data_IF_628095433667
#
_entry.id   IF_628095433667
#
_cell.length_a   1.000
_cell.length_b   1.000
_cell.length_c   1.000
_cell.angle_alpha   90.00
_cell.angle_beta   90.00
_cell.angle_gamma   90.00
#
_symmetry.space_group_name_H-M   'P 1'
#
loop_
_entity.id
_entity.type
_entity.pdbx_description
1 polymer ?
#
# COMPACT_ATOMS: atom_id res chain seq x y z
N UNK A 1 -2.56 0.60 14.45
CA UNK A 1 -2.66 0.91 12.67
C UNK A 1 -3.67 1.52 12.61
N UNK A 2 -4.80 1.43 13.20
CA UNK A 2 -6.11 2.12 12.86
C UNK A 2 -5.98 3.77 13.46
N UNK A 3 -5.09 3.76 14.84
CA UNK A 3 -4.49 5.13 15.12
C UNK A 3 -4.07 5.94 13.89
N UNK A 4 -3.56 5.24 13.26
CA UNK A 4 -2.47 5.93 12.28
C UNK A 4 -3.86 6.14 11.01
N UNK A 5 -5.25 5.69 10.44
CA UNK A 5 -5.85 5.46 9.78
C UNK A 5 -6.69 4.71 10.23
N UNK A 6 -7.91 6.08 10.81
CA UNK A 6 -9.37 5.02 11.30
C UNK A 6 -9.97 5.38 10.75
N UNK A 7 -10.37 6.01 9.40
CA UNK A 7 -11.13 5.81 8.31
C UNK A 7 -11.32 4.59 7.96
N UNK A 8 -10.61 3.78 7.45
CA UNK A 8 -10.84 2.04 6.88
C UNK A 8 -10.79 0.59 7.73
N UNK A 9 -11.18 0.27 7.73
CA UNK A 9 -11.03 -1.33 8.34
C UNK A 9 -9.96 -2.19 8.14
N UNK A 10 -9.54 -2.24 9.58
CA UNK A 10 -8.36 -3.03 9.81
C UNK A 10 -8.44 -4.57 10.31
N UNK A 11 -7.65 -5.80 10.25
CA UNK A 11 -8.18 -6.94 10.69
C UNK A 11 -6.34 -7.54 10.98
N UNK A 12 -6.43 -8.26 12.28
CA UNK A 12 -5.10 -8.20 12.29
C UNK A 12 -5.29 -10.06 13.68
N UNK A 13 -4.74 -10.75 13.10
CA UNK A 13 -5.10 -12.24 13.40
C UNK A 13 -3.79 -13.64 13.52
N UNK A 14 -3.69 -13.80 14.35
CA UNK A 14 -3.11 -15.20 14.83
C UNK A 14 -3.17 -16.38 13.46
N UNK A 15 -1.93 -16.85 12.78
CA UNK A 15 -1.90 -17.29 12.08
C UNK A 15 -1.20 -18.85 12.73
N UNK A 16 -0.94 -19.85 12.19
CA UNK A 16 0.15 -20.81 12.06
C UNK A 16 0.43 -21.21 13.73
N UNK A 17 -0.72 -21.26 14.66
CA UNK A 17 -0.40 -21.80 15.95
C UNK A 17 -0.16 -20.55 16.70
N UNK A 18 -0.20 -19.26 16.25
CA UNK A 18 -0.18 -18.35 17.09
C UNK A 18 1.42 -17.70 16.65
N UNK A 19 2.16 -18.11 15.66
CA UNK A 19 3.67 -17.98 15.56
C UNK A 19 3.63 -16.96 14.64
N UNK A 20 2.57 -16.42 13.70
CA UNK A 20 2.65 -15.73 12.56
C UNK A 20 1.14 -14.38 12.77
N UNK A 21 1.49 -12.93 12.69
CA UNK A 21 0.61 -12.42 13.11
C UNK A 21 0.29 -11.48 11.53
N UNK A 22 -0.74 -12.36 11.13
CA UNK A 22 -1.32 -11.25 9.43
C UNK A 22 -1.95 -9.80 9.93
N UNK A 23 -1.97 -8.73 9.39
CA UNK A 23 -2.50 -7.79 9.17
C UNK A 23 -2.78 -7.48 8.11
N UNK A 24 -4.01 -6.97 7.91
CA UNK A 24 -5.16 -6.92 6.62
C UNK A 24 -5.79 -5.51 6.92
N UNK A 25 -6.35 -4.92 5.86
CA UNK A 25 -6.54 -4.16 5.28
C UNK A 25 -8.02 -4.39 3.81
N UNK A 26 -8.73 -4.06 4.13
CA UNK A 26 -9.78 -4.68 2.52
C UNK A 26 -9.47 -3.27 1.80
N UNK A 27 -9.22 -2.36 2.04
CA UNK A 27 -9.06 -0.86 1.39
C UNK A 27 -8.21 -1.54 -0.96
N UNK A 28 -7.69 -1.86 -0.84
CA UNK A 28 -7.70 -2.90 -1.55
C UNK A 28 -6.90 -4.21 -1.51
N UNK A 29 -7.21 -5.01 -1.18
CA UNK A 29 -7.24 -6.45 -1.12
C UNK A 29 -6.14 -7.19 -0.33
N UNK A 30 -6.06 -6.04 0.60
CA UNK A 30 -4.41 -6.31 1.71
C UNK A 30 -3.40 -5.80 1.58
N UNK A 31 -3.21 -4.59 0.83
CA UNK A 31 -2.43 -3.87 0.69
C UNK A 31 -2.67 -2.74 1.68
N UNK A 32 -1.07 -2.32 2.03
CA UNK A 32 -0.92 -1.02 3.29
C UNK A 32 -0.31 -0.11 2.51
N UNK A 33 -1.26 0.79 2.70
CA UNK A 33 -0.73 2.11 2.25
C UNK A 33 0.38 2.80 2.98
N UNK A 34 1.26 3.61 2.27
CA UNK A 34 2.30 4.30 2.52
C UNK A 34 2.70 5.07 3.75
N UNK A 35 1.74 5.59 4.45
CA UNK A 35 1.51 6.57 5.51
C UNK A 35 1.37 5.67 6.44
N UNK A 36 0.98 4.15 6.63
CA UNK A 36 0.86 3.45 7.81
C UNK A 36 2.13 2.91 7.77
N UNK A 37 2.81 3.21 9.28
CA UNK A 37 3.80 2.64 9.72
C UNK A 37 3.56 1.53 10.49
N UNK A 38 4.38 0.21 10.24
CA UNK A 38 4.40 -1.41 10.59
C UNK A 38 5.01 -1.62 12.12
N UNK A 39 4.11 -2.59 12.84
CA UNK A 39 4.82 -2.92 13.93
C UNK A 39 6.26 -3.86 13.76
N UNK A 40 7.29 -4.00 14.39
CA UNK A 40 8.27 -5.37 13.81
C UNK A 40 7.04 -6.83 13.97
N UNK A 41 7.46 -7.56 13.39
CA UNK A 41 7.10 -9.46 13.44
C UNK A 41 5.46 -9.48 13.09
N UNK A 42 5.12 -8.15 12.19
CA UNK A 42 4.03 -8.42 11.53
C UNK A 42 4.13 -9.28 9.96
N UNK A 43 3.02 -9.82 9.62
CA UNK A 43 3.11 -10.44 8.15
C UNK A 43 2.13 -9.66 7.59
N UNK A 44 1.89 -9.47 5.81
CA UNK A 44 1.53 -8.87 4.93
C UNK A 44 0.74 -10.07 4.49
N UNK A 45 -0.09 -9.42 3.39
CA UNK A 45 -0.90 -11.03 2.55
C UNK A 45 0.03 -10.74 1.33
N UNK A 46 0.52 -11.56 0.98
CA UNK A 46 1.02 -11.43 -0.74
C UNK A 46 0.28 -10.70 -2.04
N UNK A 47 0.87 -10.17 -2.93
CA UNK A 47 0.10 -9.13 -3.94
C UNK A 47 -0.17 -10.09 -4.57
N UNK A 48 -1.64 -10.13 -4.64
CA UNK A 48 -2.51 -10.84 -5.29
C UNK A 48 -3.81 -10.49 -5.91
N UNK A 49 -4.51 -10.89 -6.81
CA UNK A 49 -5.75 -11.01 -7.27
C UNK A 49 -7.05 -11.00 -6.17
N UNK A 50 -7.72 -10.35 -5.85
CA UNK A 50 -8.53 -10.91 -4.84
C UNK A 50 -10.07 -10.34 -5.29
N UNK A 51 -11.19 -10.88 -4.35
CA UNK A 51 -12.44 -10.20 -4.84
C UNK A 51 -12.86 -8.39 -4.52
N UNK A 52 -13.55 -7.60 -5.32
CA UNK A 52 -13.32 -6.78 -4.90
C UNK A 52 -14.20 -6.32 -3.62
N UNK A 53 -14.89 -6.69 -3.27
CA UNK A 53 -15.94 -7.11 -2.06
C UNK A 53 -15.47 -7.97 -0.65
N UNK A 54 -14.12 -8.68 -0.92
CA UNK A 54 -13.89 -9.08 0.07
C UNK A 54 -13.39 -8.35 1.65
N UNK A 55 -14.26 -8.50 2.65
CA UNK A 55 -13.55 -7.57 3.64
C UNK A 55 -12.52 -8.42 4.82
N UNK A 56 -12.04 -7.50 5.57
CA UNK A 56 -10.54 -7.50 6.24
C UNK A 56 -10.94 -9.17 6.99
N UNK A 57 -12.25 -9.81 7.41
CA UNK A 57 -12.43 -11.42 7.95
C UNK A 57 -12.29 -12.24 6.93
N UNK A 58 -12.86 -11.67 5.31
CA UNK A 58 -12.65 -12.97 4.48
C UNK A 58 -10.77 -12.69 4.04
N UNK A 59 -10.35 -11.82 4.25
CA UNK A 59 -9.01 -11.62 3.68
C UNK A 59 -8.18 -11.97 4.98
N UNK A 60 -8.53 -12.13 6.59
CA UNK A 60 -7.55 -12.76 6.81
C UNK A 60 -8.00 -14.66 6.94
N UNK A 61 -9.32 -15.21 6.51
CA UNK A 61 -8.90 -16.72 6.57
C UNK A 61 -9.10 -17.06 7.61
N UNK A 62 -8.58 -18.26 7.78
CA UNK A 62 -8.57 -19.30 8.85
C UNK A 62 -7.18 -18.46 9.66
N UNK A 63 -7.54 -18.13 11.02
CA UNK A 63 -7.17 -17.52 11.93
C UNK A 63 -7.75 -17.72 13.68
N UNK A 64 -6.59 -18.32 14.40
CA UNK A 64 -6.93 -18.82 15.82
C UNK A 64 -7.51 -17.54 16.97
N UNK A 65 -7.07 -16.44 16.06
CA UNK A 65 -7.37 -15.41 16.92
C UNK A 65 -7.27 -14.14 16.16
N UNK A 66 -8.72 -13.24 16.59
CA UNK A 66 -8.43 -12.48 15.62
C UNK A 66 -9.20 -10.84 15.88
N UNK A 67 -8.35 -9.30 15.94
CA UNK A 67 -8.91 -8.21 16.20
C UNK A 67 -9.09 -7.65 14.99
N UNK A 68 -10.49 -6.98 14.78
CA UNK A 68 -11.25 -6.37 14.02
C UNK A 68 -11.00 -4.57 14.43
N UNK A 69 -10.56 -3.75 13.33
CA UNK A 69 -11.37 -2.76 13.79
C UNK A 69 -12.30 -1.83 12.45
N UNK A 70 -13.55 -1.34 13.06
CA UNK A 70 -14.39 -1.08 12.10
C UNK A 70 -14.27 0.94 11.71
N UNK A 71 -14.33 1.43 10.30
CA UNK A 71 -13.96 2.64 10.47
C UNK A 71 -15.03 3.36 11.09
N UNK A 72 -13.99 4.57 12.06
CA UNK A 72 -14.84 5.51 13.13
C UNK A 72 -15.25 4.94 14.42
N UNK A 73 -14.38 3.66 14.70
CA UNK A 73 -14.78 2.98 15.91
C UNK A 73 -13.58 4.14 16.75
N UNK A 74 -14.04 4.17 18.24
CA UNK A 74 -13.46 4.62 19.26
C UNK A 74 -12.16 4.16 19.22
N UNK A 75 -10.39 4.51 19.37
CA UNK A 75 -9.55 4.22 19.64
C UNK A 75 -9.56 4.53 20.88
N UNK A 76 -8.72 4.17 21.62
CA UNK A 76 -8.25 4.56 22.92
C UNK A 76 -6.55 4.96 23.05
N UNK A 77 -6.26 5.66 24.09
CA UNK A 77 -4.43 6.00 23.97
C UNK A 77 -4.07 5.00 23.98
N UNK A 78 -2.68 5.47 23.34
CA UNK A 78 -1.63 4.26 23.63
C UNK A 78 -1.56 3.78 24.74
N UNK A 79 -0.82 2.71 25.27
CA UNK A 79 -0.56 2.01 25.84
C UNK A 79 0.72 1.73 26.43
N UNK A 80 1.33 2.03 27.68
CA UNK A 80 2.62 1.44 27.30
C UNK A 80 3.75 0.42 26.88
N UNK A 81 2.85 -0.78 26.15
CA UNK A 81 3.09 -2.15 26.12
C UNK A 81 2.74 -2.30 24.39
N UNK A 82 1.95 -0.88 24.20
CA UNK A 82 1.60 -0.66 22.63
C UNK A 82 3.11 -0.21 21.57
N UNK A 83 2.83 -1.78 20.36
CA UNK A 83 4.00 -1.40 19.72
C UNK A 83 4.94 -0.59 19.04
N UNK A 84 6.01 0.00 19.21
CA UNK A 84 6.70 0.27 18.60
C UNK A 84 6.78 -0.18 16.87
N UNK A 85 6.79 1.17 15.91
CA UNK A 85 6.00 0.99 14.36
C UNK A 85 7.52 0.94 13.63
N UNK A 86 7.92 0.07 14.02
CA UNK A 86 9.97 0.00 12.99
C UNK A 86 9.45 -1.33 12.07
N UNK A 87 8.77 -1.89 12.13
CA UNK A 87 8.86 -3.09 11.36
C UNK A 87 8.69 -2.75 9.40
N UNK A 88 8.26 -1.66 8.82
CA UNK A 88 8.25 -1.31 7.48
C UNK A 88 9.13 -2.25 6.43
N UNK A 89 10.41 -2.15 6.95
CA UNK A 89 11.36 -2.76 5.53
C UNK A 89 11.19 -3.69 5.75
N UNK A 90 10.75 -4.84 7.47
CA UNK A 90 10.71 -6.32 7.28
C UNK A 90 9.27 -7.31 6.95
N UNK A 91 8.33 -5.81 6.98
CA UNK A 91 7.19 -6.87 6.95
C UNK A 91 6.66 -5.76 5.15
N UNK A 92 6.75 -5.27 4.90
CA UNK A 92 6.72 -4.52 2.76
C UNK A 92 7.27 -5.78 2.15
N UNK A 93 6.89 -6.69 2.23
CA UNK A 93 7.64 -8.36 1.44
C UNK A 93 7.16 -8.40 0.02
N UNK A 94 7.60 -8.60 -1.21
CA UNK A 94 6.67 -8.86 -2.04
C UNK A 94 7.52 -9.55 -2.98
N UNK A 95 6.95 -10.46 -3.82
CA UNK A 95 8.04 -10.88 -4.89
C UNK A 95 8.39 -9.60 -5.59
N UNK A 96 9.54 -10.70 -6.26
CA UNK A 96 10.41 -9.07 -6.83
C UNK A 96 9.95 -8.95 -8.18
N UNK A 97 10.13 -7.40 -8.82
CA UNK A 97 9.56 -6.92 -9.73
C UNK A 97 10.67 -6.88 -10.73
N UNK A 98 11.19 -7.83 -11.81
CA UNK A 98 11.82 -7.58 -12.76
C UNK A 98 12.19 -6.48 -13.54
N UNK A 99 13.81 -5.83 -13.22
CA UNK A 99 13.90 -4.68 -14.25
C UNK A 99 12.67 -3.30 -13.27
N UNK A 100 12.87 -3.45 -12.00
CA UNK A 100 11.64 -2.44 -11.18
C UNK A 100 12.07 -1.16 -12.18
N UNK A 101 12.98 -0.07 -12.11
CA UNK A 101 12.57 0.60 -12.73
C UNK A 101 12.17 1.14 -13.73
N UNK A 102 12.63 0.40 -15.19
CA UNK A 102 11.72 -0.01 -16.48
C UNK A 102 10.23 -0.09 -16.05
N UNK A 103 10.33 -1.47 -15.46
CA UNK A 103 8.60 -1.86 -15.45
C UNK A 103 7.94 -0.87 -14.61
N UNK A 104 8.61 0.36 -13.07
CA UNK A 104 7.34 1.14 -12.90
C UNK A 104 7.28 2.38 -13.95
N UNK A 105 8.66 2.95 -14.79
CA UNK A 105 8.44 3.78 -15.97
C UNK A 105 7.24 3.16 -17.12
N UNK A 106 6.93 2.15 -17.33
CA UNK A 106 6.17 1.33 -17.84
C UNK A 106 4.72 1.44 -17.90
N UNK A 107 4.64 1.21 -16.22
CA UNK A 107 3.32 0.67 -15.83
C UNK A 107 2.64 2.27 -15.20
N UNK A 108 3.52 3.84 -15.28
CA UNK A 108 3.14 4.65 -14.93
C UNK A 108 2.81 5.64 -16.34
N UNK A 109 3.84 5.10 -17.24
CA UNK A 109 3.46 5.19 -18.88
C UNK A 109 1.88 4.76 -19.88
N UNK A 110 1.52 3.82 -18.96
CA UNK A 110 0.31 3.40 -19.77
C UNK A 110 -0.92 3.93 -18.91
N UNK A 111 -0.93 4.69 -18.06
CA UNK A 111 -1.47 5.21 -17.12
C UNK A 111 -2.21 6.31 -17.15
N UNK A 112 -3.56 6.91 -17.60
CA UNK A 112 -4.24 7.92 -18.51
C UNK A 112 -4.20 8.78 -16.83
N UNK A 113 -4.72 8.27 -15.74
CA UNK A 113 -5.24 8.99 -14.53
C UNK A 113 -4.21 9.69 -13.56
N UNK A 114 -2.76 9.57 -14.17
CA UNK A 114 -1.63 10.16 -13.28
C UNK A 114 -1.16 11.44 -13.92
N UNK A 115 -0.72 12.44 -13.25
CA UNK A 115 -0.19 13.47 -13.16
C UNK A 115 1.10 13.22 -14.19
N UNK A 116 1.47 14.04 -15.24
CA UNK A 116 2.94 14.01 -16.19
C UNK A 116 4.12 13.97 -15.57
N UNK A 117 3.66 14.67 -14.43
CA UNK A 117 5.22 14.91 -13.23
C UNK A 117 5.43 13.00 -12.89
N UNK A 118 4.47 12.30 -13.06
CA UNK A 118 4.75 11.02 -12.30
C UNK A 118 5.63 10.06 -13.37
N UNK A 119 5.46 10.57 -14.56
CA UNK A 119 6.23 10.03 -16.01
C UNK A 119 7.45 10.03 -15.95
N UNK A 120 7.70 11.74 -15.80
CA UNK A 120 9.33 12.22 -16.29
C UNK A 120 10.29 11.76 -14.19
N UNK A 121 9.09 11.78 -13.20
CA UNK A 121 9.79 11.19 -12.26
C UNK A 121 10.29 9.99 -11.98
N UNK A 122 9.28 8.98 -12.47
CA UNK A 122 9.35 7.85 -12.71
C UNK A 122 10.80 7.26 -13.56
N UNK A 123 10.71 8.14 -14.97
CA UNK A 123 12.34 7.79 -15.93
C UNK A 123 13.12 8.16 -15.07
N UNK A 124 13.16 9.39 -14.23
CA UNK A 124 14.48 10.07 -13.88
C UNK A 124 14.85 9.31 -12.44
N UNK A 125 14.00 8.32 -11.62
CA UNK A 125 14.59 7.64 -10.64
C UNK A 125 14.53 6.28 -11.17
N UNK A 126 14.49 5.74 -12.22
CA UNK A 126 14.51 4.34 -12.89
C UNK A 126 16.31 4.40 -13.26
N UNK A 127 16.49 5.73 -14.13
CA UNK A 127 17.59 6.02 -14.48
C UNK A 127 18.72 6.48 -13.16
N UNK A 128 18.35 6.83 -11.74
CA UNK A 128 19.39 7.07 -11.34
C UNK A 128 19.61 8.49 -11.15
N UNK A 129 18.74 9.41 -12.10
CA UNK A 129 19.24 11.17 -12.51
C UNK A 129 18.83 11.81 -11.15
N UNK A 130 19.24 12.58 -11.19
CA UNK A 130 18.63 13.85 -10.19
C UNK A 130 17.34 14.40 -10.02
N UNK A 131 16.42 14.46 -9.26
CA UNK A 131 15.48 14.99 -9.39
C UNK A 131 15.25 16.45 -8.89
N UNK A 132 14.78 16.94 -9.56
CA UNK A 132 14.25 18.15 -8.86
C UNK A 132 13.90 18.85 -7.66
N UNK A 133 14.07 18.94 -6.46
CA UNK A 133 13.47 19.34 -5.09
C UNK A 133 11.77 19.69 -5.55
N UNK A 134 11.63 20.45 -6.35
CA UNK A 134 10.40 20.84 -6.74
C UNK A 134 9.60 20.20 -7.45
N UNK A 135 9.92 18.97 -8.37
CA UNK A 135 9.63 18.08 -9.13
C UNK A 135 9.05 16.99 -7.62
N UNK A 136 10.04 16.37 -6.62
CA UNK A 136 9.74 15.60 -5.97
C UNK A 136 8.59 16.06 -4.96
N UNK A 137 8.21 17.35 -4.46
CA UNK A 137 7.39 17.99 -3.67
C UNK A 137 6.29 17.35 -4.71
N UNK A 138 5.70 18.09 -5.34
CA UNK A 138 4.82 18.11 -6.98
C UNK A 138 4.47 16.90 -6.88
N UNK A 139 4.87 15.90 -6.63
CA UNK A 139 4.60 14.34 -6.89
C UNK A 139 4.29 14.13 -5.45
N UNK A 140 4.38 14.33 -4.39
CA UNK A 140 3.82 14.27 -2.79
C UNK A 140 3.04 14.80 -2.62
N UNK A 141 3.00 16.04 -2.82
CA UNK A 141 1.11 16.26 -3.11
C UNK A 141 0.36 15.42 -3.82
N UNK A 142 0.32 15.47 -5.04
CA UNK A 142 -0.43 14.39 -6.04
C UNK A 142 -0.67 13.07 -5.30
N UNK A 143 0.39 12.29 -4.91
CA UNK A 143 0.19 10.80 -3.84
C UNK A 143 -0.57 11.66 -2.41
N UNK A 144 -0.52 12.98 -1.87
CA UNK A 144 -1.65 13.28 -0.81
C UNK A 144 -3.09 13.37 -1.58
N UNK A 145 -3.30 14.07 -2.67
CA UNK A 145 -4.82 14.05 -3.17
C UNK A 145 -5.57 12.98 -3.16
N UNK A 146 -4.67 11.88 -3.79
CA UNK A 146 -5.47 10.70 -4.57
C UNK A 146 -5.51 9.78 -3.12
N UNK A 147 -4.68 9.97 -1.81
CA UNK A 147 -5.13 9.37 -0.47
C UNK A 147 -5.98 9.90 -0.16
N UNK A 148 -6.37 11.08 0.04
CA UNK A 148 -7.54 12.00 0.63
C UNK A 148 -8.62 11.22 -0.64
N UNK A 149 -8.56 11.52 -1.80
CA UNK A 149 -10.05 11.07 -2.31
C UNK A 149 -10.01 9.52 -2.46
N UNK A 150 -9.34 8.77 -2.06
CA UNK A 150 -9.33 7.56 -1.66
C UNK A 150 -9.95 7.24 -0.53
N UNK A 151 -9.09 7.37 0.70
CA UNK A 151 -9.77 7.59 2.24
C UNK A 151 -11.47 7.93 1.68
N UNK A 152 -11.33 9.25 1.53
CA UNK A 152 -13.03 9.56 1.93
C UNK A 152 -14.17 8.91 1.43
N UNK A 153 -13.55 8.35 0.09
CA UNK A 153 -14.60 7.32 -1.05
C UNK A 153 -14.83 6.10 -0.08
N UNK A 154 -13.98 6.07 0.87
CA UNK A 154 -14.21 4.30 1.01
C UNK A 154 -15.33 4.32 1.73
N UNK A 155 -15.99 2.87 2.09
CA UNK A 155 -15.75 1.71 0.89
C UNK A 155 -15.79 1.59 -0.63
N UNK A 156 -16.15 2.49 -1.42
CA UNK A 156 -16.55 2.67 -2.60
C UNK A 156 -15.32 3.35 -3.60
N UNK A 157 -14.48 3.42 -2.62
CA UNK A 157 -13.21 4.84 -3.70
C UNK A 157 -13.26 3.17 -5.34
N UNK A 158 -12.54 3.78 -6.06
CA UNK A 158 -12.52 3.63 -7.12
C UNK A 158 -11.30 2.50 -7.42
N UNK A 159 -10.96 1.71 -7.97
CA UNK A 159 -9.93 0.95 -7.59
C UNK A 159 -8.41 1.27 -8.24
N UNK A 160 -8.95 2.17 -9.57
CA UNK A 160 -8.28 3.06 -10.51
C UNK A 160 -7.25 4.17 -9.43
N UNK A 161 -8.06 4.68 -8.57
CA UNK A 161 -7.68 5.44 -7.72
C UNK A 161 -6.70 5.07 -6.75
N UNK A 162 -6.85 3.82 -6.17
CA UNK A 162 -5.95 3.03 -5.34
C UNK A 162 -4.65 2.37 -6.26
N UNK A 163 -4.55 2.28 -7.27
CA UNK A 163 -3.67 1.40 -7.99
C UNK A 163 -2.94 3.09 -8.61
N UNK A 164 -3.28 4.15 -8.47
CA UNK A 164 -2.64 5.57 -8.63
C UNK A 164 -1.54 5.57 -7.98
N UNK A 165 -2.43 5.44 -6.58
CA UNK A 165 -1.72 5.79 -5.01
C UNK A 165 -0.67 4.91 -5.04
N UNK A 166 -0.90 3.60 -5.35
CA UNK A 166 0.50 2.43 -5.13
C UNK A 166 1.52 2.95 -6.57
N UNK A 167 1.23 3.18 -7.92
CA UNK A 167 2.68 3.84 -8.17
C UNK A 167 2.91 5.20 -7.66
N UNK A 168 2.20 6.12 -7.67
CA UNK A 168 2.95 7.26 -6.72
C UNK A 168 3.97 6.71 -5.37
N UNK A 169 3.07 5.88 -4.55
CA UNK A 169 3.89 5.32 -3.21
C UNK A 169 5.49 4.64 -3.87
N UNK A 170 5.18 4.46 -5.32
CA UNK A 170 6.48 3.20 -5.71
C UNK A 170 7.15 4.28 -5.92
N UNK A 171 6.88 5.45 -6.59
CA UNK A 171 8.22 6.51 -7.50
C UNK A 171 8.35 6.96 -6.14
N UNK A 172 7.71 7.34 -4.99
CA UNK A 172 8.24 8.46 -4.09
C UNK A 172 9.42 7.69 -3.08
N UNK A 173 8.94 6.01 -2.80
CA UNK A 173 9.86 5.17 -2.64
C UNK A 173 11.11 4.85 -3.50
N UNK A 174 11.23 4.98 -4.35
CA UNK A 174 12.22 4.95 -5.35
C UNK A 174 13.37 6.04 -4.86
N UNK A 175 12.76 7.70 -5.06
CA UNK A 175 13.23 8.45 -4.53
C UNK A 175 14.10 8.56 -3.57
N UNK A 176 13.53 7.81 -2.29
CA UNK A 176 14.16 7.98 -0.72
C UNK A 176 15.48 6.94 -1.23
N UNK A 177 15.59 6.15 -2.35
CA UNK A 177 16.52 5.18 -2.39
C UNK A 177 15.77 3.60 -1.53
N UNK A 178 14.68 3.53 -1.35
CA UNK A 178 13.59 2.31 -0.73
C UNK A 178 13.24 1.62 -1.80
N UNK A 179 14.12 0.93 -2.60
CA UNK A 179 13.90 -0.07 -3.26
C UNK A 179 13.13 -1.52 -2.80
N UNK A 180 13.37 -2.16 -1.86
CA UNK A 180 12.53 -3.15 -1.25
C UNK A 180 10.68 -1.96 -0.60
N UNK A 181 10.27 -1.03 -0.79
CA UNK A 181 9.41 -0.67 -0.44
C UNK A 181 8.59 -0.12 -2.03
N UNK A 182 9.35 0.85 -2.89
CA UNK A 182 9.40 0.30 -4.04
C UNK A 182 8.61 -0.67 -5.23
N UNK A 183 9.12 -2.14 -5.04
CA UNK A 183 9.06 -2.90 -5.10
C UNK A 183 7.57 -3.65 -4.72
N UNK A 184 7.77 -3.72 -3.45
CA UNK A 184 6.07 -4.01 -2.62
C UNK A 184 4.88 -3.06 -3.56
N UNK A 185 5.11 -1.82 -3.78
CA UNK A 185 3.97 -0.96 -4.09
C UNK A 185 4.08 -1.00 -5.60
N UNK A 186 4.61 -1.87 -6.64
CA UNK A 186 4.79 -1.93 -8.00
C UNK A 186 3.94 -3.48 -8.16
N UNK A 187 4.62 -4.41 -6.91
CA UNK A 187 3.84 -5.55 -7.44
C UNK A 187 2.29 -5.86 -6.89
N UNK A 188 1.75 -4.72 -5.72
CA UNK A 188 0.48 -4.67 -5.74
C UNK A 188 -0.04 -3.86 -6.86
N UNK A 189 0.09 -2.92 -7.12
CA UNK A 189 -0.32 -2.06 -8.32
C UNK A 189 -0.16 -3.37 -9.67
N UNK A 190 0.59 -3.79 -9.73
CA UNK A 190 0.34 -5.08 -10.77
C UNK A 190 -0.65 -5.71 -10.87
N UNK A 191 -0.82 -6.63 -9.65
CA UNK A 191 -1.49 -7.59 -9.44
C UNK A 191 -2.98 -7.17 -9.49
N UNK A 192 -3.40 -5.76 -8.95
CA UNK A 192 -4.74 -4.88 -8.61
C UNK A 192 -4.96 -4.40 -10.39
N UNK A 193 -4.07 -4.75 -11.28
CA UNK A 193 -4.18 -4.14 -12.63
C UNK A 193 -4.43 -5.73 -13.73
N UNK A 194 -4.22 -6.14 -13.27
CA UNK A 194 -3.89 -7.63 -13.68
C UNK A 194 -6.12 -8.11 -13.68
N UNK A 195 -6.21 -7.57 -12.44
CA UNK A 195 -7.93 -7.45 -12.60
C UNK A 195 -8.80 -7.27 -13.54
N UNK A 196 -8.18 -6.45 -14.28
CA UNK A 196 -9.55 -5.62 -15.39
C UNK A 196 -9.23 -6.06 -16.69
N UNK A 197 -8.23 -7.08 -16.96
CA UNK A 197 -7.88 -7.66 -18.07
C UNK A 197 -8.89 -9.09 -18.38
N UNK A 198 -9.70 -9.30 -17.45
CA UNK A 198 -10.71 -10.40 -17.11
C UNK A 198 -12.08 -9.56 -17.19
N UNK A 199 -12.34 -8.67 -17.57
CA UNK A 199 -13.56 -8.32 -17.79
C UNK A 199 -14.13 -7.25 -19.08
#
# INVERSE_FOLDING_TARGET
>A
MARQEPNISWSAGLRDGGRTTLLVTDLAGGWIPPHVRLPPQVTLLEPATRRPDATVEDLLGAVSVAAIHQPHSYIGEPQPDTPALTGDRTARIAPTVDELGPTLAEAVRRRDGLPRIAQAVAVAAARKYGIPDNEAELLHERATEIQQLVLTTYPHHDASAAVDWMLLAAINALIEGNHPAANYHLAWAMATMSTRSCK
#
